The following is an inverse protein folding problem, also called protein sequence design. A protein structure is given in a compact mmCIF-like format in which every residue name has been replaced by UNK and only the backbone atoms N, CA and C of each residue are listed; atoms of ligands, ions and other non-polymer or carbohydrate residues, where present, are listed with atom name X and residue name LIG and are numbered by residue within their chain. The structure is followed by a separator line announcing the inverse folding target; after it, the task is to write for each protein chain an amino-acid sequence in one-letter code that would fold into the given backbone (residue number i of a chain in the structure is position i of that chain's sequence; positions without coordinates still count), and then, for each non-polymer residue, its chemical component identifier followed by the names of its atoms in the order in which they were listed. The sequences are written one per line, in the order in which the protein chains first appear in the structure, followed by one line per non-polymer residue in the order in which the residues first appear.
data_IF_661230795430
#
_entry.id   IF_661230795430
#
_cell.length_a   1.000
_cell.length_b   1.000
_cell.length_c   1.000
_cell.angle_alpha   90.00
_cell.angle_beta   90.00
_cell.angle_gamma   90.00
#
_symmetry.space_group_name_H-M   'P 1'
#
loop_
_entity.id
_entity.type
_entity.pdbx_description
1 polymer ?
#
# COMPACT_ATOMS: atom_id res chain seq x y z
N UNK A 1 20.25 28.54 0.50
CA UNK A 1 19.02 28.18 0.68
C UNK A 1 19.02 26.81 1.05
N UNK A 2 18.70 26.17 2.80
CA UNK A 2 18.44 25.20 3.13
C UNK A 2 17.42 24.20 1.77
N UNK A 3 17.58 23.67 1.33
CA UNK A 3 16.91 22.25 0.26
C UNK A 3 15.78 21.78 1.20
N UNK A 4 14.04 21.70 0.86
CA UNK A 4 13.43 21.30 1.83
C UNK A 4 13.13 19.96 1.82
N UNK A 5 13.56 18.97 0.66
CA UNK A 5 13.62 17.80 0.92
C UNK A 5 15.54 17.76 0.72
N UNK A 6 15.68 16.14 0.92
CA UNK A 6 16.77 15.85 0.90
C UNK A 6 16.95 14.45 0.91
N UNK A 7 17.82 14.15 0.04
CA UNK A 7 18.55 12.32 -0.54
C UNK A 7 19.73 12.37 -0.51
N UNK A 8 19.71 10.82 0.00
CA UNK A 8 21.45 10.35 -0.32
C UNK A 8 20.70 9.38 -0.46
N UNK A 9 21.98 8.37 -1.90
CA UNK A 9 21.96 7.14 -2.19
C UNK A 9 23.53 6.38 -1.90
N UNK A 10 23.26 5.28 -1.12
CA UNK A 10 24.03 4.31 -0.78
C UNK A 10 24.47 2.70 -1.23
N UNK A 11 25.41 2.58 -2.29
CA UNK A 11 25.41 0.89 -2.86
C UNK A 11 26.35 -0.11 -2.05
N UNK A 12 25.57 -1.03 -1.60
CA UNK A 12 26.18 -2.10 -1.46
C UNK A 12 25.79 -3.81 -2.33
N UNK A 13 26.61 -4.14 -3.00
CA UNK A 13 26.46 -5.17 -3.90
C UNK A 13 24.77 -4.71 -4.70
N UNK A 14 24.00 -5.56 -4.42
CA UNK A 14 22.51 -5.83 -5.40
C UNK A 14 21.47 -4.39 -4.52
N UNK A 15 21.80 -4.17 -3.40
CA UNK A 15 21.06 -3.17 -2.83
C UNK A 15 21.87 -1.61 -2.56
N UNK A 16 20.77 -0.98 -2.81
CA UNK A 16 20.79 0.48 -2.98
C UNK A 16 19.75 1.12 -1.37
N UNK A 17 20.79 1.65 -0.67
CA UNK A 17 20.32 2.45 0.33
C UNK A 17 19.74 4.07 -0.22
N UNK A 18 18.66 3.98 0.24
CA UNK A 18 17.97 5.26 -0.18
C UNK A 18 17.03 6.28 0.52
N UNK A 19 18.17 7.05 1.84
CA UNK A 19 17.49 8.22 2.64
C UNK A 19 16.75 9.20 2.14
N UNK A 20 15.89 9.15 2.36
CA UNK A 20 14.74 10.77 2.51
C UNK A 20 14.34 11.43 3.41
N UNK A 21 14.34 12.62 3.07
CA UNK A 21 14.30 13.59 4.39
C UNK A 21 13.74 14.89 3.87
N UNK A 22 12.72 15.45 4.77
CA UNK A 22 12.08 16.87 4.83
C UNK A 22 11.12 16.63 3.76
N UNK A 23 10.61 17.29 3.07
CA UNK A 23 9.12 17.30 2.72
C UNK A 23 8.88 16.94 1.02
N UNK A 24 8.29 15.96 0.80
CA UNK A 24 7.38 15.79 -0.63
C UNK A 24 6.91 16.47 -0.89
N UNK A 25 6.84 17.66 -1.84
CA UNK A 25 6.07 18.92 -2.67
C UNK A 25 6.79 19.03 -3.71
N UNK A 26 6.77 20.00 -4.61
CA UNK A 26 6.81 19.63 -6.34
C UNK A 26 8.15 19.92 -6.55
N UNK A 27 8.83 20.42 -5.48
CA UNK A 27 10.50 20.31 -5.91
C UNK A 27 10.99 19.40 -5.22
N UNK A 28 10.45 18.21 -4.77
CA UNK A 28 10.82 16.72 -4.22
C UNK A 28 12.05 16.03 -5.07
N UNK A 29 12.54 16.48 -6.44
CA UNK A 29 13.69 15.91 -6.75
C UNK A 29 13.69 14.60 -7.24
N UNK A 30 12.80 13.84 -6.67
CA UNK A 30 12.74 12.03 -6.76
C UNK A 30 13.03 11.92 -8.03
N UNK A 31 12.92 12.82 -9.48
CA UNK A 31 13.00 12.05 -10.70
C UNK A 31 14.18 11.79 -11.09
N UNK A 32 14.94 12.80 -10.00
CA UNK A 32 16.70 12.53 -9.91
C UNK A 32 17.39 11.12 -9.80
N UNK A 33 16.91 10.45 -8.80
CA UNK A 33 16.91 9.32 -8.06
C UNK A 33 16.83 8.03 -8.88
N UNK A 34 15.93 7.94 -10.03
CA UNK A 34 16.32 6.65 -10.81
C UNK A 34 16.84 6.23 -11.38
N UNK A 35 18.09 7.47 -12.33
CA UNK A 35 19.03 6.77 -12.71
C UNK A 35 20.50 6.40 -11.96
N UNK A 36 20.23 7.00 -10.43
CA UNK A 36 20.71 6.68 -8.81
C UNK A 36 20.54 5.25 -8.44
N UNK A 37 19.38 4.71 -8.88
CA UNK A 37 18.87 3.29 -8.23
C UNK A 37 19.02 2.64 -9.08
N UNK A 38 20.30 2.03 -9.31
CA UNK A 38 20.57 0.71 -10.04
C UNK A 38 19.24 -0.81 -9.68
N UNK A 39 19.21 -1.55 -10.74
CA UNK A 39 18.37 -3.12 -10.66
C UNK A 39 18.99 -3.73 -9.31
N UNK A 40 18.01 -4.52 -8.27
CA UNK A 40 18.24 -4.84 -7.36
C UNK A 40 17.32 -4.58 -6.32
N UNK A 41 17.70 -4.20 -5.22
CA UNK A 41 16.68 -4.17 -3.84
C UNK A 41 17.01 -2.88 -3.43
N UNK A 42 16.09 -1.73 -3.49
CA UNK A 42 16.06 -0.40 -2.77
C UNK A 42 15.43 -0.83 -1.34
N UNK A 43 15.93 -0.26 -0.44
CA UNK A 43 15.99 -0.10 0.97
C UNK A 43 15.72 1.31 1.15
N UNK A 44 14.20 1.89 0.94
CA UNK A 44 14.01 3.55 1.41
C UNK A 44 13.18 3.54 2.22
N UNK A 45 14.63 4.40 2.94
CA UNK A 45 14.15 5.09 4.39
C UNK A 45 13.59 6.43 3.93
N UNK A 46 12.71 5.66 4.94
CA UNK A 46 11.47 7.47 5.10
C UNK A 46 11.17 8.62 6.32
N UNK A 47 11.95 7.29 7.47
CA UNK A 47 11.87 8.03 8.56
C UNK A 47 12.15 9.94 9.09
N UNK A 48 12.84 10.95 7.84
CA UNK A 48 13.05 12.05 8.32
C UNK A 48 12.26 12.55 7.38
N UNK A 49 10.96 12.25 6.42
CA UNK A 49 9.99 12.22 5.99
C UNK A 49 8.81 13.22 6.73
N UNK A 50 8.74 14.66 6.92
CA UNK A 50 8.08 15.20 7.66
C UNK A 50 6.39 15.21 6.99
N UNK A 51 6.36 15.30 5.71
CA UNK A 51 4.87 16.06 5.15
C UNK A 51 5.02 15.54 3.73
N UNK A 52 4.23 14.96 3.14
CA UNK A 52 3.97 15.17 1.79
C UNK A 52 2.47 15.71 1.24
N UNK A 53 2.92 16.30 0.01
CA UNK A 53 1.33 16.96 -0.54
C UNK A 53 0.94 15.99 -2.01
N UNK A 54 -0.73 16.58 -2.68
CA UNK A 54 -0.81 16.12 -3.63
C UNK A 54 0.59 15.74 -4.84
N UNK A 55 1.14 16.86 -5.02
CA UNK A 55 1.79 16.83 -6.17
C UNK A 55 2.98 15.65 -5.66
N UNK A 56 3.51 16.25 -4.55
CA UNK A 56 4.22 14.78 -3.92
C UNK A 56 4.06 13.37 -4.13
N UNK A 57 2.85 13.31 -3.78
CA UNK A 57 2.04 11.90 -3.75
C UNK A 57 2.18 11.36 -5.45
N UNK A 58 2.01 12.44 -6.38
CA UNK A 58 1.79 11.88 -7.63
C UNK A 58 3.71 11.83 -7.85
N UNK A 59 4.16 12.31 -7.63
CA UNK A 59 5.60 12.03 -7.99
C UNK A 59 6.34 10.59 -7.35
N UNK A 60 5.81 10.33 -6.59
CA UNK A 60 6.12 9.12 -4.95
C UNK A 60 5.65 8.15 -6.23
N UNK A 61 4.63 7.89 -6.28
CA UNK A 61 3.99 6.78 -7.27
C UNK A 61 4.78 6.83 -8.76
N UNK A 62 4.72 7.92 -9.48
CA UNK A 62 5.48 7.76 -10.45
C UNK A 62 7.06 7.37 -10.33
N UNK A 63 7.71 8.12 -9.37
CA UNK A 63 9.18 7.78 -9.41
C UNK A 63 9.41 6.26 -8.60
N UNK A 64 8.48 5.49 -7.68
CA UNK A 64 8.29 3.96 -7.24
C UNK A 64 8.16 3.14 -8.52
N UNK A 65 7.28 4.00 -9.30
CA UNK A 65 6.86 2.99 -11.04
C UNK A 65 7.56 2.43 -11.88
N UNK A 66 8.68 3.78 -11.81
CA UNK A 66 10.08 3.82 -12.87
C UNK A 66 11.02 2.98 -12.22
N UNK A 67 11.21 2.75 -10.63
CA UNK A 67 11.86 1.85 -10.26
C UNK A 67 11.45 0.24 -10.31
N UNK A 68 10.56 -0.06 -10.01
CA UNK A 68 9.57 -1.46 -10.68
C UNK A 68 9.71 -1.63 -11.87
N UNK A 69 9.73 -0.79 -13.05
CA UNK A 69 9.88 -0.90 -14.25
C UNK A 69 11.37 -1.34 -14.51
N UNK A 70 12.18 -0.53 -13.89
CA UNK A 70 13.43 -0.91 -14.18
C UNK A 70 13.84 -2.07 -13.33
N UNK A 71 12.73 -3.34 -12.62
CA UNK A 71 13.35 -4.48 -12.37
C UNK A 71 13.82 -3.94 -10.39
N UNK A 72 13.56 -3.18 -10.10
CA UNK A 72 14.36 -2.76 -8.59
C UNK A 72 12.85 -3.25 -7.62
N UNK A 73 13.22 -4.15 -6.60
CA UNK A 73 12.54 -4.12 -5.67
C UNK A 73 12.25 -3.28 -4.66
N UNK A 74 11.43 -2.25 -4.08
CA UNK A 74 11.56 -1.59 -3.06
C UNK A 74 10.73 -1.97 -1.86
N UNK A 75 11.38 -1.88 -0.75
CA UNK A 75 11.01 -1.68 0.26
C UNK A 75 11.57 -0.65 1.35
N UNK A 76 10.08 -0.61 1.91
CA UNK A 76 10.12 0.78 2.68
C UNK A 76 10.29 0.14 4.00
N UNK A 77 11.41 1.30 5.06
CA UNK A 77 11.58 1.10 6.24
C UNK A 77 11.86 2.30 6.86
N UNK A 78 10.91 2.47 8.45
CA UNK A 78 11.17 3.70 9.27
C UNK A 78 10.07 4.81 8.49
N UNK A 79 9.08 3.75 7.89
CA UNK A 79 8.21 5.15 7.27
C UNK A 79 7.34 5.19 8.52
N UNK A 80 7.62 7.37 7.69
CA UNK A 80 6.99 8.18 9.30
C UNK A 80 5.30 8.02 9.16
N UNK A 81 4.79 8.86 10.28
CA UNK A 81 3.43 8.95 10.15
C UNK A 81 3.22 9.51 8.90
N UNK A 82 3.03 10.26 8.51
CA UNK A 82 2.81 11.45 7.57
C UNK A 82 2.94 10.44 5.57
N UNK A 83 3.57 9.73 5.93
CA UNK A 83 3.75 8.14 5.04
C UNK A 83 2.83 7.10 5.16
N UNK A 84 2.69 6.83 6.27
CA UNK A 84 1.57 5.73 6.94
C UNK A 84 -0.04 6.31 6.19
N UNK A 85 -0.12 7.19 6.91
CA UNK A 85 -1.23 8.20 6.46
C UNK A 85 -1.27 7.66 5.38
N UNK A 86 -0.44 8.30 4.08
CA UNK A 86 -0.19 7.90 2.69
C UNK A 86 -0.63 6.77 2.43
N UNK A 87 -0.13 5.75 2.97
CA UNK A 87 -0.55 4.26 2.33
C UNK A 87 -1.38 3.78 2.70
N UNK A 88 -2.50 4.46 3.30
CA UNK A 88 -3.90 4.21 3.80
C UNK A 88 -4.39 4.90 2.88
N UNK A 89 -4.21 5.68 2.82
CA UNK A 89 -5.26 7.03 1.72
C UNK A 89 -5.01 6.80 0.45
N UNK A 90 -3.71 6.07 -0.27
CA UNK A 90 -3.87 6.35 -1.66
C UNK A 90 -3.51 4.97 -2.12
N UNK A 91 -4.13 4.28 -2.82
CA UNK A 91 -4.37 3.14 -3.86
C UNK A 91 -2.97 3.22 -3.99
N UNK A 92 -1.90 2.10 -4.66
CA UNK A 92 -0.59 1.91 -4.82
C UNK A 92 0.23 3.20 -4.34
N UNK A 93 0.39 3.65 -3.60
CA UNK A 93 1.47 4.09 -3.05
C UNK A 93 2.59 3.54 -2.64
N UNK A 94 2.71 1.95 -2.44
CA UNK A 94 3.70 1.33 -2.11
C UNK A 94 3.87 0.72 -3.47
N UNK A 95 3.07 0.53 -4.65
CA UNK A 95 3.30 0.27 -5.74
C UNK A 95 3.61 -1.78 -5.31
N UNK A 96 4.64 -2.44 -5.78
CA UNK A 96 4.65 -3.93 -5.38
C UNK A 96 5.91 -3.60 -4.30
N UNK A 97 5.99 -2.77 -3.81
CA UNK A 97 7.06 -2.50 -2.63
C UNK A 97 6.40 -3.31 -1.22
N UNK A 98 7.22 -3.42 -0.15
CA UNK A 98 6.78 -4.07 0.80
C UNK A 98 6.97 -2.78 2.37
N UNK A 99 6.47 -2.90 3.20
CA UNK A 99 6.45 -2.20 4.59
C UNK A 99 7.08 -2.89 5.39
N UNK A 100 8.56 -2.59 5.83
CA UNK A 100 9.04 -3.46 6.41
C UNK A 100 9.49 -3.15 7.99
N UNK A 101 9.06 -1.75 8.16
CA UNK A 101 8.98 -0.78 9.38
C UNK A 101 8.21 0.30 9.36
N UNK A 102 7.82 1.00 10.71
CA UNK A 102 7.00 2.06 10.33
C UNK A 102 6.80 2.87 12.03
N UNK A 103 6.80 3.69 12.31
CA UNK A 103 7.16 4.80 13.39
C UNK A 103 4.94 4.47 13.84
N UNK A 104 5.23 4.20 14.88
CA UNK A 104 3.41 4.47 15.46
C UNK A 104 3.74 6.11 16.74
N UNK A 105 2.49 6.81 16.35
CA UNK A 105 2.93 7.99 17.37
C UNK A 105 2.04 8.04 18.75
N UNK A 106 2.63 8.43 19.73
CA UNK A 106 1.84 8.63 20.71
C UNK A 106 1.93 10.07 21.20
N UNK A 107 1.13 10.04 22.64
CA UNK A 107 1.16 11.26 23.00
C UNK A 107 1.34 11.41 24.46
N UNK A 108 1.76 11.66 25.38
CA UNK A 108 1.68 11.86 27.07
C UNK A 108 0.84 13.18 27.70
N UNK A 109 -0.06 12.68 28.19
CA UNK A 109 -0.63 13.34 28.73
C UNK A 109 -0.38 14.60 30.03
N UNK A 110 0.68 13.79 30.44
CA UNK A 110 1.01 14.44 31.54
C UNK A 110 2.30 14.95 31.38
N UNK A 111 3.38 15.36 30.20
CA UNK A 111 4.54 15.52 30.07
C UNK A 111 4.28 17.02 29.01
N UNK A 112 3.10 16.21 28.23
CA UNK A 112 2.47 17.25 27.31
C UNK A 112 3.64 17.04 25.90
N UNK A 113 4.05 16.01 25.57
CA UNK A 113 4.87 15.23 24.73
C UNK A 113 4.68 14.73 23.59
N UNK A 114 4.93 14.49 22.51
CA UNK A 114 4.85 13.71 21.70
C UNK A 114 6.51 12.26 21.64
N UNK A 115 5.56 11.05 21.21
CA UNK A 115 7.02 10.14 20.98
C UNK A 115 6.00 9.50 18.97
N UNK A 116 7.30 9.10 18.62
CA UNK A 116 7.26 7.95 17.67
C UNK A 116 7.90 6.69 18.24
N UNK A 117 7.07 5.39 18.05
CA UNK A 117 7.64 4.47 18.46
C UNK A 117 8.07 3.48 16.77
N UNK A 118 9.06 3.26 17.08
CA UNK A 118 9.41 2.60 15.89
C UNK A 118 9.02 0.67 15.62
N UNK A 119 8.24 0.29 14.87
CA UNK A 119 8.10 -0.84 15.07
C UNK A 119 7.79 -1.99 13.59
N UNK A 120 7.71 -3.37 13.43
CA UNK A 120 8.17 -3.94 12.73
C UNK A 120 7.09 -4.15 11.89
N UNK A 121 6.78 -4.74 10.97
CA UNK A 121 5.28 -4.96 10.12
C UNK A 121 4.59 -6.13 10.46
N UNK A 122 5.56 -7.36 10.78
CA UNK A 122 5.84 -8.44 11.08
C UNK A 122 5.32 -9.01 12.23
N UNK A 123 6.16 -7.63 13.63
CA UNK A 123 5.53 -7.78 14.39
C UNK A 123 4.42 -7.50 15.20
N UNK A 124 2.94 -6.82 14.28
CA UNK A 124 2.24 -6.28 14.46
C UNK A 124 1.07 -7.15 14.89
N UNK A 125 1.45 -8.67 15.09
CA UNK A 125 0.31 -9.65 15.15
C UNK A 125 -0.79 -10.14 14.86
N UNK A 126 -1.66 -10.76 14.53
CA UNK A 126 -3.28 -10.91 13.96
C UNK A 126 -3.84 -10.00 13.79
N UNK A 127 -4.44 -9.67 12.88
CA UNK A 127 -5.86 -8.32 12.88
C UNK A 127 -6.38 -9.29 13.98
N UNK A 128 -7.42 -8.53 14.26
CA UNK A 128 -7.48 -6.70 14.52
C UNK A 128 -5.96 -6.16 14.85
N UNK A 129 -5.23 -5.63 14.74
CA UNK A 129 -3.86 -4.86 14.74
C UNK A 129 -4.25 -3.66 16.16
N UNK A 130 -3.27 -4.08 17.69
CA UNK A 130 -3.30 -3.22 18.85
C UNK A 130 -2.07 -2.45 18.14
N UNK A 131 -2.00 -1.45 18.79
CA UNK A 131 -0.86 -0.45 18.86
C UNK A 131 -0.11 -0.65 20.57
N UNK A 132 1.13 -1.32 20.03
CA UNK A 132 2.13 -1.61 21.05
C UNK A 132 2.17 -0.72 22.31
N UNK A 133 2.68 -1.15 23.43
CA UNK A 133 2.76 -0.18 24.60
C UNK A 133 3.46 0.70 24.54
N UNK A 134 3.62 2.16 24.81
CA UNK A 134 4.79 2.97 24.49
C UNK A 134 4.93 3.41 26.25
N UNK A 135 6.10 3.87 26.42
CA UNK A 135 6.24 5.11 27.84
C UNK A 135 6.98 6.19 27.71
N UNK A 136 6.39 7.12 28.11
CA UNK A 136 7.53 8.74 28.47
C UNK A 136 8.87 8.63 28.78
N UNK A 137 9.37 8.92 28.20
CA UNK A 137 10.88 9.17 28.74
C UNK A 137 11.10 10.13 30.16
N UNK A 138 10.43 10.88 30.39
CA UNK A 138 10.70 11.85 31.68
C UNK A 138 9.60 11.50 32.61
N UNK A 139 8.44 11.15 32.58
CA UNK A 139 7.62 10.42 33.64
C UNK A 139 7.33 8.87 33.68
N UNK A 140 7.98 8.07 32.60
CA UNK A 140 7.66 6.82 32.86
C UNK A 140 6.53 6.35 32.91
N UNK A 141 5.65 6.51 32.36
CA UNK A 141 4.55 6.99 31.96
C UNK A 141 3.95 5.87 31.09
N UNK A 142 2.56 5.16 30.81
CA UNK A 142 2.39 4.63 29.79
C UNK A 142 1.47 5.64 28.70
N UNK A 143 2.04 6.19 27.60
CA UNK A 143 1.60 6.63 26.38
C UNK A 143 0.09 6.58 25.84
N UNK A 144 -0.41 7.41 25.50
CA UNK A 144 -1.93 7.22 24.97
C UNK A 144 -1.26 7.06 23.46
N UNK A 145 -2.35 6.31 22.45
CA UNK A 145 -1.68 6.30 21.09
C UNK A 145 -1.93 7.42 20.42
N UNK A 146 -1.58 8.03 19.40
CA UNK A 146 -2.44 9.62 18.71
C UNK A 146 -3.36 9.20 17.84
N UNK A 147 -3.47 8.11 17.53
CA UNK A 147 -4.71 8.31 16.24
C UNK A 147 -5.29 7.43 16.25
N UNK A 148 -6.29 6.46 15.51
CA UNK A 148 -7.49 5.17 15.88
C UNK A 148 -6.71 4.36 14.98
N UNK A 149 -6.84 2.92 15.80
CA UNK A 149 -5.85 2.19 15.18
C UNK A 149 -6.65 1.15 14.48
N UNK A 150 -8.11 0.88 13.80
CA UNK A 150 -8.38 0.47 12.84
C UNK A 150 -7.76 1.33 11.15
N UNK A 151 -7.57 2.79 11.37
CA UNK A 151 -7.11 2.98 9.90
C UNK A 151 -5.93 3.45 10.34
N UNK A 152 -5.16 3.56 11.27
CA UNK A 152 -3.20 3.44 11.02
C UNK A 152 -3.25 2.37 10.88
N UNK A 153 -3.12 0.64 11.08
CA UNK A 153 -3.12 0.13 10.68
C UNK A 153 -3.48 -0.83 9.83
N UNK A 154 -4.43 0.07 9.09
CA UNK A 154 -5.15 -0.52 7.91
C UNK A 154 -4.66 -1.49 6.87
N UNK A 155 -2.95 -0.62 6.37
CA UNK A 155 -2.30 -0.81 5.20
C UNK A 155 -2.03 -2.31 5.80
N UNK A 156 -1.70 -2.72 6.93
CA UNK A 156 -1.09 -4.22 7.32
C UNK A 156 -2.22 -5.28 6.27
N UNK A 157 -3.35 -5.38 6.63
CA UNK A 157 -4.25 -6.53 5.64
C UNK A 157 -3.70 -6.66 4.13
N UNK A 158 -3.28 -5.02 3.61
CA UNK A 158 -2.89 -5.40 2.14
C UNK A 158 -1.51 -5.54 1.94
N UNK A 159 -1.10 -6.17 2.99
CA UNK A 159 0.44 -6.65 2.64
C UNK A 159 0.49 -7.78 1.78
N UNK A 160 0.93 -8.34 0.36
CA UNK A 160 1.33 -8.77 -0.28
C UNK A 160 2.81 -9.62 0.34
N UNK A 161 2.19 -10.72 1.26
CA UNK A 161 3.05 -11.78 1.45
C UNK A 161 4.52 -10.58 2.08
N UNK A 162 4.71 -10.27 3.24
CA UNK A 162 5.71 -9.76 3.61
C UNK A 162 7.35 -10.37 3.05
N UNK A 163 7.92 -9.65 2.27
CA UNK A 163 9.16 -9.61 1.44
C UNK A 163 10.19 -10.52 2.52
N UNK A 164 10.89 -11.69 1.84
CA UNK A 164 11.37 -12.69 2.73
C UNK A 164 12.65 -11.66 3.80
N UNK A 165 12.36 -11.33 5.28
CA UNK A 165 12.66 -10.66 5.88
C UNK A 165 14.95 -11.07 6.20
N UNK A 166 14.81 -12.21 5.57
CA UNK A 166 16.06 -12.58 5.95
C UNK A 166 17.26 -11.74 4.93
N UNK A 167 16.74 -11.97 3.75
CA UNK A 167 17.58 -11.23 2.58
C UNK A 167 17.87 -9.76 2.84
N UNK A 168 16.73 -8.52 3.48
CA UNK A 168 16.14 -7.23 3.71
C UNK A 168 17.18 -7.11 5.21
N UNK A 169 17.14 -8.12 6.15
CA UNK A 169 17.72 -8.00 7.01
C UNK A 169 19.39 -8.21 7.40
N UNK A 170 20.12 -9.29 6.48
CA UNK A 170 20.87 -9.59 6.01
C UNK A 170 21.73 -8.00 5.04
N UNK A 171 21.05 -7.43 3.93
CA UNK A 171 21.38 -6.21 3.36
C UNK A 171 21.45 -4.85 4.64
N UNK A 172 20.64 -4.88 5.52
CA UNK A 172 20.63 -4.14 6.41
C UNK A 172 21.92 -3.96 7.52
N UNK A 173 21.89 -5.17 8.35
CA UNK A 173 23.26 -5.66 9.37
C UNK A 173 24.64 -5.27 8.49
N UNK A 174 24.14 -5.15 7.37
CA UNK A 174 25.55 -5.03 6.57
C UNK A 174 26.16 -3.38 6.55
N UNK A 175 24.92 -2.81 5.94
CA UNK A 175 25.30 -1.56 5.97
C UNK A 175 25.17 -0.97 7.40
N UNK A 176 24.68 -1.29 8.61
CA UNK A 176 25.07 -0.31 10.08
C UNK A 176 26.42 -1.30 10.41
N UNK A 177 27.01 -1.86 10.07
CA UNK A 177 28.83 -2.10 10.35
C UNK A 177 29.51 -0.55 9.78
N UNK A 178 29.56 0.33 9.43
CA UNK A 178 29.69 1.52 9.50
C UNK A 178 29.46 2.43 11.23
N UNK A 179 28.59 2.38 11.89
CA UNK A 179 28.50 2.99 13.13
C UNK A 179 28.44 1.90 14.48
N UNK A 180 29.91 2.01 15.18
CA UNK A 180 29.90 0.87 16.39
C UNK A 180 28.74 0.35 16.96
N UNK A 181 28.87 -1.08 17.36
CA UNK A 181 27.93 -1.55 17.98
C UNK A 181 28.00 -1.42 19.79
N UNK A 182 26.92 -0.42 19.98
CA UNK A 182 26.93 -0.53 21.32
C UNK A 182 26.02 -1.89 21.60
N UNK A 183 26.54 -2.85 22.45
CA UNK A 183 26.15 -4.04 22.64
C UNK A 183 24.63 -3.91 23.83
N UNK A 184 23.58 -3.67 23.38
CA UNK A 184 22.74 -4.23 24.27
C UNK A 184 21.59 -5.55 23.37
N UNK A 185 21.64 -6.42 24.26
CA UNK A 185 21.04 -7.74 23.92
C UNK A 185 19.55 -8.00 23.89
N UNK A 186 18.69 -6.60 23.85
CA UNK A 186 17.32 -6.88 23.75
C UNK A 186 16.84 -5.83 22.29
N UNK A 187 16.15 -6.31 21.42
CA UNK A 187 15.35 -5.16 20.72
C UNK A 187 14.87 -4.18 20.79
N UNK A 188 15.71 -3.38 20.86
CA UNK A 188 15.46 -2.30 21.74
C UNK A 188 14.93 -1.23 20.35
N UNK A 189 13.28 -1.29 20.95
CA UNK A 189 12.17 -0.25 19.79
C UNK A 189 13.64 0.81 19.87
N UNK A 190 13.52 1.61 18.36
CA UNK A 190 14.30 2.61 18.30
C UNK A 190 13.11 4.08 18.95
N UNK A 191 12.95 4.72 19.47
CA UNK A 191 12.45 5.62 19.82
C UNK A 191 13.05 6.96 19.54
N UNK A 192 12.17 7.90 18.69
CA UNK A 192 12.53 9.40 19.02
C UNK A 192 11.89 10.23 19.43
N UNK A 193 11.85 11.36 19.74
CA UNK A 193 11.28 12.26 20.25
C UNK A 193 10.74 13.34 18.38
N UNK A 194 9.11 12.95 17.94
CA UNK A 194 8.57 13.63 16.95
C UNK A 194 9.06 14.88 17.12
N UNK A 195 9.54 15.73 15.69
CA UNK A 195 9.81 16.95 15.67
C UNK A 195 8.04 17.67 15.63
N UNK A 196 8.02 18.81 16.24
CA UNK A 196 6.77 19.40 16.70
C UNK A 196 6.34 20.04 15.49
N UNK A 197 4.68 19.32 15.33
CA UNK A 197 4.01 19.45 14.24
C UNK A 197 3.09 20.65 14.63
N UNK A 198 3.38 21.93 14.08
CA UNK A 198 2.79 23.32 14.16
C UNK A 198 1.45 23.25 13.42
N UNK A 199 0.66 22.67 14.39
CA UNK A 199 -0.85 22.22 13.49
C UNK A 199 -1.84 22.21 14.72
N UNK A 200 -2.74 23.37 15.43
CA UNK A 200 -3.82 23.70 16.07
C UNK A 200 -3.81 25.04 16.01
N UNK A 201 -5.02 25.53 15.00
CA UNK A 201 -5.64 26.63 15.18
C UNK A 201 -7.09 26.20 15.30
N UNK A 202 -7.62 26.79 16.13
CA UNK A 202 -9.32 26.41 16.12
C UNK A 202 -9.92 27.84 15.07
N UNK A 203 -10.99 27.07 14.52
CA UNK A 203 -12.23 27.63 14.05
C UNK A 203 -12.29 29.20 14.39
N UNK A 204 -12.46 30.13 13.50
CA UNK A 204 -13.60 31.13 13.04
C UNK A 204 -13.99 31.51 11.20
N UNK A 205 -14.86 31.62 11.14
CA UNK A 205 -15.67 31.97 10.10
C UNK A 205 -15.57 32.98 9.39
N UNK A 206 -15.78 33.03 8.15
CA UNK A 206 -16.39 34.28 7.20
C UNK A 206 -14.87 35.27 6.79
N UNK A 207 -14.97 34.75 5.08
CA UNK A 207 -14.88 36.40 4.00
C UNK A 207 -14.38 35.59 2.71
N UNK A 208 -15.54 35.66 2.16
CA UNK A 208 -15.42 35.28 0.46
C UNK A 208 -14.68 36.42 -0.20
N UNK A 209 -13.89 36.20 -1.06
CA UNK A 209 -13.19 36.72 -2.04
C UNK A 209 -14.12 37.18 -3.38
N UNK A 210 -15.18 38.59 -3.71
CA UNK A 210 -15.65 38.99 -4.46
C UNK A 210 -15.22 38.84 -6.23
N UNK A 211 -15.85 38.67 -7.14
CA UNK A 211 -16.06 38.40 -8.29
C UNK A 211 -16.23 39.69 -8.62
N UNK A 212 -16.03 40.18 -10.20
CA UNK A 212 -16.09 41.40 -10.32
C UNK A 212 -17.41 41.23 -11.80
N UNK A 213 -17.99 41.90 -11.16
CA UNK A 213 -19.38 42.21 -12.15
C UNK A 213 -19.43 42.47 -13.35
N UNK A 214 -19.56 42.06 -14.41
CA UNK A 214 -19.68 42.26 -15.86
C UNK A 214 -21.43 42.56 -16.34
N UNK A 215 -21.79 43.69 -16.76
CA UNK A 215 -23.15 44.22 -16.66
C UNK A 215 -23.80 43.76 -17.82
N UNK A 216 -24.84 43.36 -17.96
CA UNK A 216 -25.91 42.80 -18.88
C UNK A 216 -26.39 44.14 -19.72
N UNK A 217 -26.79 44.35 -20.75
CA UNK A 217 -27.78 45.05 -21.32
C UNK A 217 -28.13 43.94 -22.40
N UNK A 218 -29.87 44.16 -22.85
CA UNK A 218 -30.61 43.51 -23.29
C UNK A 218 -30.93 44.21 -24.69
N UNK A 219 -31.58 43.11 -25.19
CA UNK A 219 -32.93 43.23 -26.45
C UNK A 219 -32.52 44.06 -27.90
N UNK A 220 -32.11 42.95 -28.58
CA UNK A 220 -33.07 42.49 -29.97
C UNK A 220 -32.96 43.75 -31.09
N UNK A 221 -33.95 43.21 -32.52
CA UNK A 221 -33.77 42.00 -33.56
C UNK A 221 -33.30 42.65 -34.82
N UNK A 222 -32.79 41.68 -35.73
CA UNK A 222 -33.28 41.65 -37.16
C UNK A 222 -31.98 42.23 -38.38
N UNK A 223 -31.96 40.78 -39.20
CA UNK A 223 -31.63 41.20 -40.43
C UNK A 223 -30.02 40.70 -41.62
N UNK A 224 -30.08 40.38 -42.37
CA UNK A 224 -28.96 40.45 -43.06
C UNK A 224 -28.16 39.29 -43.61
N UNK A 225 -28.66 38.83 -44.66
CA UNK A 225 -27.93 38.29 -45.60
C UNK A 225 -26.24 37.77 -45.76
N UNK A 226 -26.00 36.46 -46.33
CA UNK A 226 -24.40 35.85 -46.41
C UNK A 226 -23.13 36.56 -47.05
N UNK A 227 -22.41 36.00 -47.53
CA UNK A 227 -22.37 34.17 -47.83
C UNK A 227 -21.37 33.43 -47.42
N UNK A 228 -21.26 32.25 -47.56
CA UNK A 228 -20.41 31.27 -47.68
C UNK A 228 -20.15 30.50 -48.65
N UNK A 229 -19.05 30.22 -49.15
CA UNK A 229 -18.21 29.35 -49.59
C UNK A 229 -16.58 28.87 -49.18
N UNK A 230 -16.22 27.40 -49.85
CA UNK A 230 -16.55 26.38 -49.30
C UNK A 230 -15.75 25.27 -49.52
N UNK A 231 -15.76 24.08 -48.43
CA UNK A 231 -15.77 22.63 -48.64
C UNK A 231 -14.16 22.06 -48.96
N UNK A 232 -13.76 21.23 -48.60
CA UNK A 232 -13.46 19.61 -48.98
C UNK A 232 -12.86 18.49 -47.62
N UNK A 233 -13.42 18.08 -47.29
CA UNK A 233 -14.23 16.83 -47.48
C UNK A 233 -13.17 15.38 -48.73
N UNK A 234 -13.06 14.32 -47.75
CA UNK A 234 -12.63 13.19 -48.52
C UNK A 234 -12.17 12.15 -47.39
N UNK A 235 -13.09 11.03 -46.85
CA UNK A 235 -13.59 10.10 -47.42
C UNK A 235 -12.38 8.99 -47.83
N UNK A 236 -12.71 7.67 -46.83
CA UNK A 236 -12.20 6.35 -47.20
C UNK A 236 -12.31 6.05 -48.37
N UNK A 237 -11.61 4.80 -48.86
CA UNK A 237 -12.20 3.60 -47.95
C UNK A 237 -10.61 2.21 -48.43
N UNK A 238 -11.08 1.23 -47.56
CA UNK A 238 -10.39 -0.43 -48.11
C UNK A 238 -8.61 -0.61 -47.89
N UNK A 239 -8.44 -2.04 -47.50
CA UNK A 239 -8.94 -3.31 -47.47
C UNK A 239 -8.22 -4.02 -46.62
N UNK A 240 -9.23 -5.50 -46.18
CA UNK A 240 -8.76 -6.77 -46.20
C UNK A 240 -8.87 -7.26 -47.48
N UNK A 241 -7.89 -8.52 -47.40
CA UNK A 241 -8.63 -9.76 -47.37
C UNK A 241 -7.93 -10.63 -47.07
N UNK A 242 -7.85 -12.04 -46.39
CA UNK A 242 -8.72 -13.27 -46.61
C UNK A 242 -8.35 -14.14 -46.20
N UNK A 243 -9.32 -14.48 -45.22
CA UNK A 243 -9.51 -16.66 -44.82
C UNK A 243 -8.34 -17.21 -45.57
N UNK A 244 -8.14 -18.14 -44.81
CA UNK A 244 -7.89 -19.19 -45.63
C UNK A 244 -7.20 -20.35 -44.66
N UNK A 245 -7.54 -21.52 -44.55
CA UNK A 245 -7.05 -22.70 -43.19
C UNK A 245 -6.88 -24.11 -43.74
N UNK A 246 -7.13 -25.16 -43.32
CA UNK A 246 -6.81 -26.47 -43.01
C UNK A 246 -5.70 -27.09 -42.12
N UNK A 247 -6.65 -27.84 -41.48
CA UNK A 247 -6.12 -29.27 -40.57
C UNK A 247 -6.06 -30.71 -41.74
N UNK A 248 -5.71 -31.33 -41.29
CA UNK A 248 -5.50 -32.02 -40.04
C UNK A 248 -4.37 -33.48 -40.23
N UNK A 249 -3.89 -33.85 -38.87
CA UNK A 249 -3.20 -35.58 -39.08
C UNK A 249 -1.93 -35.53 -38.62
N UNK A 250 -0.87 -36.03 -37.34
CA UNK A 250 -1.74 -37.55 -37.48
C UNK A 250 -1.17 -38.00 -35.97
N UNK A 251 -2.16 -38.77 -35.21
CA UNK A 251 -1.42 -39.90 -34.20
C UNK A 251 -1.64 -41.00 -35.09
N UNK A 252 -0.70 -42.25 -34.55
CA UNK A 252 -0.74 -42.57 -32.86
C UNK A 252 0.52 -43.61 -33.32
N UNK A 253 0.52 -45.06 -32.22
CA UNK A 253 0.02 -45.26 -31.04
C UNK A 253 0.93 -46.41 -30.08
N UNK A 254 0.66 -47.05 -28.81
CA UNK A 254 0.91 -47.62 -28.16
C UNK A 254 2.01 -48.41 -27.25
N UNK A 255 1.79 -48.76 -26.20
CA UNK A 255 0.63 -49.75 -25.25
C UNK A 255 0.91 -50.20 -24.34
N UNK A 256 -0.26 -50.16 -23.02
CA UNK A 256 -0.25 -51.64 -22.34
C UNK A 256 1.01 -51.69 -20.92
N UNK A 257 0.27 -52.13 -20.25
CA UNK A 257 -0.53 -52.59 -18.81
C UNK A 257 -0.60 -52.51 -17.95
N UNK A 258 -1.39 -52.10 -16.97
CA UNK A 258 -2.64 -53.58 -16.54
C UNK A 258 -1.67 -54.44 -15.65
N UNK A 259 -2.11 -54.49 -14.43
CA UNK A 259 -1.28 -55.69 -13.46
C UNK A 259 -1.52 -55.65 -12.22
N UNK A 260 -2.61 -56.26 -11.72
CA UNK A 260 -3.68 -56.38 -10.21
C UNK A 260 -2.52 -56.80 -9.13
N UNK A 261 -3.58 -57.11 -8.25
CA UNK A 261 -3.05 -58.10 -7.00
C UNK A 261 -1.71 -58.03 -6.06
N UNK A 262 -1.48 -58.42 -4.69
CA UNK A 262 -2.46 -59.17 -3.82
C UNK A 262 -1.54 -59.08 -2.53
N UNK A 263 -2.23 -58.59 -0.85
CA UNK A 263 -2.52 -59.25 0.20
C UNK A 263 -1.35 -59.45 1.00
N UNK A 264 -0.76 -58.85 2.15
CA UNK A 264 0.32 -59.22 3.33
C UNK A 264 -0.43 -58.66 4.27
N UNK A 265 -1.43 -59.35 4.98
CA UNK A 265 -1.36 -58.63 6.74
C UNK A 265 -0.19 -59.54 7.44
N UNK A 266 0.37 -58.47 8.45
CA UNK A 266 0.82 -58.77 9.69
C UNK A 266 0.99 -57.60 10.42
N UNK A 267 0.47 -57.99 11.82
CA UNK A 267 0.37 -57.13 12.74
C UNK A 267 1.20 -56.92 13.98
N UNK A 268 1.22 -55.89 14.55
CA UNK A 268 1.70 -56.05 16.34
C UNK A 268 0.79 -54.22 16.59
N UNK A 269 0.30 -55.02 18.06
CA UNK A 269 -0.24 -53.88 19.17
C UNK A 269 0.66 -53.09 19.38
N UNK A 270 0.64 -52.05 19.35
CA UNK A 270 1.51 -50.75 20.67
C UNK A 270 -0.07 -49.61 21.30
N UNK A 271 -0.11 -49.70 22.57
CA UNK A 271 -0.73 -49.10 23.40
C UNK A 271 -0.90 -47.82 23.65
N UNK A 272 -2.45 -47.55 23.87
CA UNK A 272 -3.17 -46.15 24.47
C UNK A 272 -2.41 -44.72 24.68
N UNK A 273 -3.38 -43.88 24.15
CA UNK A 273 -3.54 -42.96 24.79
C UNK A 273 -4.73 -41.93 24.76
N UNK A 274 -4.98 -41.27 25.38
CA UNK A 274 -6.02 -41.22 25.91
C UNK A 274 -7.48 -40.41 25.27
N UNK A 275 -8.39 -40.32 24.71
CA UNK A 275 -9.56 -39.59 23.97
C UNK A 275 -9.76 -37.77 23.95
N UNK A 276 -8.88 -37.06 23.30
CA UNK A 276 -8.81 -35.84 22.57
C UNK A 276 -11.06 -35.59 22.57
N UNK A 277 -11.46 -34.94 23.38
CA UNK A 277 -12.93 -34.58 23.18
C UNK A 277 -13.00 -33.06 21.78
N UNK A 278 -13.71 -33.83 21.05
CA UNK A 278 -13.97 -33.07 19.66
C UNK A 278 -15.26 -32.47 20.14
N UNK A 279 -14.38 -31.12 19.62
CA UNK A 279 -15.53 -29.77 19.39
C UNK A 279 -16.74 -29.84 18.66
N UNK A 280 -17.99 -29.24 18.96
CA UNK A 280 -18.68 -29.44 17.98
C UNK A 280 -18.85 -28.64 16.81
N UNK A 281 -19.13 -29.01 15.41
CA UNK A 281 -19.11 -28.68 14.27
C UNK A 281 -19.81 -27.78 14.19
N UNK A 282 -19.41 -26.14 14.08
CA UNK A 282 -19.98 -25.07 14.15
C UNK A 282 -21.10 -24.76 12.58
N UNK A 283 -22.21 -24.84 13.21
CA UNK A 283 -23.21 -24.68 12.35
C UNK A 283 -23.40 -23.77 11.30
N UNK A 284 -23.04 -24.27 9.90
CA UNK A 284 -23.29 -23.21 8.68
C UNK A 284 -24.70 -22.64 8.73
N UNK A 285 -25.37 -22.97 9.86
CA UNK A 285 -26.89 -22.57 9.48
C UNK A 285 -27.02 -20.65 9.40
N UNK A 286 -25.94 -20.09 9.35
CA UNK A 286 -26.37 -18.74 9.53
C UNK A 286 -25.92 -18.34 8.31
N UNK A 287 -25.17 -19.39 7.24
CA UNK A 287 -24.80 -18.83 6.11
C UNK A 287 -25.84 -19.31 4.78
N UNK A 288 -26.93 -20.00 5.34
CA UNK A 288 -27.83 -20.62 4.62
C UNK A 288 -29.37 -19.91 4.73
N UNK A 289 -29.12 -18.90 6.26
CA UNK A 289 -29.95 -17.81 6.28
C UNK A 289 -29.73 -16.74 5.37
N UNK A 290 -28.38 -16.18 5.07
CA UNK A 290 -28.06 -15.43 4.43
C UNK A 290 -28.11 -15.45 2.74
N UNK A 291 -28.10 -16.81 2.29
CA UNK A 291 -28.41 -16.99 1.55
C UNK A 291 -30.31 -16.79 0.82
N UNK A 292 -30.91 -17.01 2.13
CA UNK A 292 -31.96 -17.40 1.82
C UNK A 292 -32.79 -15.63 1.73
N UNK A 293 -32.02 -15.07 2.51
CA UNK A 293 -32.39 -13.34 2.55
C UNK A 293 -31.92 -12.63 1.03
N UNK A 294 -30.71 -12.85 0.65
CA UNK A 294 -30.18 -12.56 -0.37
C UNK A 294 -31.12 -13.14 -1.90
N UNK A 295 -31.49 -14.54 -1.48
CA UNK A 295 -32.30 -14.73 -2.98
C UNK A 295 -33.71 -13.93 -2.47
N UNK A 296 -34.00 -13.47 -1.74
CA UNK A 296 -35.07 -13.19 -1.69
C UNK A 296 -35.28 -11.67 -1.64
N UNK A 297 -34.33 -10.86 -2.01
CA UNK A 297 -34.75 -9.41 -1.93
C UNK A 297 -34.14 -9.20 -3.63
N UNK A 298 -32.92 -10.63 -4.35
CA UNK A 298 -33.05 -9.99 -5.51
C UNK A 298 -34.73 -10.34 -6.26
N UNK A 299 -35.67 -11.54 -5.62
CA UNK A 299 -37.01 -11.55 -5.95
C UNK A 299 -37.61 -10.20 -6.20
N UNK A 300 -37.31 -9.71 -4.99
CA UNK A 300 -38.15 -8.58 -4.69
C UNK A 300 -37.91 -7.49 -5.60
N UNK A 301 -36.45 -7.20 -6.19
CA UNK A 301 -35.99 -6.36 -7.08
C UNK A 301 -35.96 -6.29 -8.76
N UNK A 302 -36.15 -7.97 -8.83
CA UNK A 302 -36.92 -8.76 -9.95
C UNK A 302 -38.22 -8.18 -10.33
N UNK A 303 -38.73 -8.38 -9.30
CA UNK A 303 -40.49 -8.14 -9.46
C UNK A 303 -40.53 -6.27 -9.21
N UNK A 304 -39.92 -5.39 -8.91
CA UNK A 304 -39.85 -4.15 -8.76
C UNK A 304 -39.72 -3.98 -10.39
N UNK A 305 -38.68 -4.13 -11.20
CA UNK A 305 -38.59 -3.99 -12.47
C UNK A 305 -39.25 -4.70 -13.34
N UNK A 306 -39.63 -5.83 -13.49
CA UNK A 306 -41.19 -6.12 -14.30
C UNK A 306 -42.36 -5.60 -14.41
N UNK A 307 -42.12 -4.90 -13.02
CA UNK A 307 -43.70 -4.62 -12.73
C UNK A 307 -43.46 -3.04 -12.94
N UNK A 308 -42.63 -2.11 -13.55
CA UNK A 308 -43.05 -0.77 -13.79
C UNK A 308 -42.67 -0.94 -15.43
#
# INVERSE_FOLDING_TARGET
MSTKFQSTVQHRGDVSYVKLGGVIDEDNELGELVEKIPTGTAVIDLGEIERINSCGVRDWVNWLSKLETSGTRSVLVECSPAIVAQINLVNNFTGSGVVKSFYVPYFCPECDEEKVLLVEAQDMGPPPHEPPTCRCDECDLVMDFDDMPDSYFAFLSNQRKLADSDKINGAMKELGRGSEPNNDPKGRVRSRASQPQVGAMTNKASSVPSLPSIQRTSTQPATGSGPIPPYKSGSNPGSRPNLGGIKPGSRPPGAMGAGMSMSGNFGLANTGNPPATQAPPKSNALVFVLIAILLAAIGVLAYLVLTK
#
